data_IF_824624345267
#
_entry.id   IF_824624345267
#
_cell.length_a   1.000
_cell.length_b   1.000
_cell.length_c   1.000
_cell.angle_alpha   90.00
_cell.angle_beta   90.00
_cell.angle_gamma   90.00
#
_symmetry.space_group_name_H-M   'P 1'
#
loop_
_entity.id
_entity.type
_entity.pdbx_description
1 polymer ?
#
# COMPACT_ATOMS: atom_id res chain seq x y z
N UNK A 1 1.35 9.81 34.72
CA UNK A 1 0.14 9.66 34.35
C UNK A 1 -1.04 8.90 34.89
N UNK A 2 -2.19 9.24 34.60
CA UNK A 2 -3.59 8.26 35.11
C UNK A 2 -3.94 7.87 33.80
N UNK A 3 -3.45 6.20 34.03
CA UNK A 3 -3.71 5.55 32.59
C UNK A 3 -5.21 6.04 32.27
N UNK A 4 -6.17 6.13 32.86
CA UNK A 4 -7.91 6.27 32.78
C UNK A 4 -8.32 7.45 32.33
N UNK A 5 -7.12 8.70 32.52
CA UNK A 5 -7.32 9.50 31.68
C UNK A 5 -6.27 9.74 30.59
N UNK A 6 -5.84 8.93 30.05
CA UNK A 6 -4.98 9.11 28.45
C UNK A 6 -6.20 9.22 27.61
N UNK A 7 -5.86 10.25 26.35
CA UNK A 7 -6.27 10.42 25.29
C UNK A 7 -5.47 10.51 24.13
N UNK A 8 -5.89 9.68 23.15
CA UNK A 8 -5.05 9.76 22.02
C UNK A 8 -5.95 9.85 20.79
N UNK A 9 -5.43 11.11 20.10
CA UNK A 9 -5.90 11.90 19.09
C UNK A 9 -5.01 11.85 17.67
N UNK A 10 -5.79 11.72 16.50
CA UNK A 10 -5.03 11.90 15.44
C UNK A 10 -5.81 11.14 14.01
N UNK A 11 -5.49 11.67 12.77
CA UNK A 11 -6.05 10.58 11.59
C UNK A 11 -5.37 9.60 11.09
N UNK A 12 -3.92 8.84 11.82
CA UNK A 12 -3.04 8.12 11.43
C UNK A 12 -2.37 8.89 10.02
N UNK A 13 -2.11 8.18 8.82
CA UNK A 13 -1.06 8.90 7.85
C UNK A 13 -1.94 8.80 6.61
N UNK A 14 -3.27 9.07 6.94
CA UNK A 14 -4.42 9.26 5.82
C UNK A 14 -3.85 10.24 5.11
N UNK A 15 -3.66 10.44 3.68
CA UNK A 15 -4.06 11.66 2.46
C UNK A 15 -5.30 12.18 2.59
N UNK A 16 -5.03 13.66 2.95
CA UNK A 16 -5.95 14.47 2.75
C UNK A 16 -6.73 14.40 1.56
N UNK A 17 -8.02 15.01 1.59
CA UNK A 17 -8.80 15.21 0.75
C UNK A 17 -8.15 16.07 -0.78
N UNK A 18 -8.14 16.36 -2.01
CA UNK A 18 -7.40 17.17 -2.46
C UNK A 18 -8.26 18.50 -2.84
N UNK A 19 -9.76 18.01 -2.75
CA UNK A 19 -10.70 19.38 -2.24
C UNK A 19 -11.58 19.19 -1.09
N UNK A 20 -11.27 20.83 -0.44
CA UNK A 20 -12.04 20.30 0.69
C UNK A 20 -13.81 20.24 0.42
N UNK A 21 -14.76 19.68 1.01
CA UNK A 21 -15.94 19.80 0.78
C UNK A 21 -16.97 20.49 2.22
N UNK A 22 -17.20 21.78 2.37
CA UNK A 22 -17.14 22.28 3.22
C UNK A 22 -18.75 22.88 3.10
N UNK A 23 -19.59 21.96 2.61
CA UNK A 23 -21.09 21.53 2.23
C UNK A 23 -21.67 20.32 3.31
N UNK A 24 -20.60 19.53 4.07
CA UNK A 24 -20.72 18.51 4.74
C UNK A 24 -19.46 18.58 5.78
N UNK A 25 -20.12 18.73 7.07
CA UNK A 25 -19.42 18.48 8.33
C UNK A 25 -18.69 17.25 8.17
N UNK A 26 -18.87 16.45 7.84
CA UNK A 26 -18.49 15.07 8.49
C UNK A 26 -17.42 14.73 7.09
N UNK A 27 -17.35 15.80 5.97
CA UNK A 27 -16.03 15.65 5.31
C UNK A 27 -14.82 16.31 5.70
N UNK A 28 -15.44 17.27 6.62
CA UNK A 28 -14.62 18.64 6.52
C UNK A 28 -13.63 17.88 7.85
N UNK A 29 -12.34 17.29 7.48
CA UNK A 29 -10.96 18.01 8.15
C UNK A 29 -10.18 19.02 9.14
N UNK A 30 -11.59 19.15 10.33
CA UNK A 30 -11.06 20.57 10.91
C UNK A 30 -10.14 19.75 12.18
N UNK A 31 -10.54 19.27 13.19
CA UNK A 31 -10.01 18.64 14.29
C UNK A 31 -9.80 17.29 14.13
N UNK A 32 -8.52 16.97 14.88
CA UNK A 32 -7.99 15.59 15.39
C UNK A 32 -9.34 15.17 15.94
N UNK A 33 -9.62 13.73 15.04
CA UNK A 33 -10.12 12.75 15.88
C UNK A 33 -9.57 11.80 16.97
N UNK A 34 -10.33 12.06 18.02
CA UNK A 34 -10.06 11.04 19.22
C UNK A 34 -10.41 9.27 18.90
N UNK A 35 -8.92 9.33 19.29
CA UNK A 35 -8.85 7.22 18.82
C UNK A 35 -9.62 6.62 19.71
N UNK A 36 -10.25 5.50 19.94
CA UNK A 36 -10.49 4.61 20.83
C UNK A 36 -9.71 3.79 21.63
N UNK A 37 -9.54 3.94 22.45
CA UNK A 37 -8.33 3.27 23.43
C UNK A 37 -9.19 1.77 23.83
N UNK A 38 -8.62 0.80 23.88
CA UNK A 38 -8.27 -0.39 24.98
C UNK A 38 -7.31 -0.50 26.02
N UNK A 39 -7.87 -0.49 27.32
CA UNK A 39 -7.05 -0.36 28.59
C UNK A 39 -7.12 -1.90 29.10
N UNK A 40 -5.71 -2.41 29.16
CA UNK A 40 -5.34 -3.67 30.31
C UNK A 40 -4.27 -3.76 30.72
N UNK A 41 -4.63 -4.45 31.82
CA UNK A 41 -2.95 -4.43 32.53
C UNK A 41 -1.80 -3.26 32.97
N UNK A 42 -2.71 -2.36 33.11
CA UNK A 42 -1.80 -0.93 33.11
C UNK A 42 -1.22 -0.41 31.66
N UNK A 43 -1.66 -0.80 30.76
CA UNK A 43 -1.23 -0.48 29.31
C UNK A 43 -2.77 0.21 28.74
N UNK A 44 -2.21 0.97 27.79
CA UNK A 44 -3.46 1.73 26.55
C UNK A 44 -2.70 1.32 25.73
N UNK A 45 -3.86 0.53 24.27
CA UNK A 45 -3.41 0.13 23.03
C UNK A 45 -4.84 1.23 22.12
N UNK A 46 -4.40 0.86 21.21
CA UNK A 46 -4.77 1.89 20.33
C UNK A 46 -4.82 1.06 18.65
N UNK A 47 -5.52 1.02 17.85
CA UNK A 47 -5.02 1.02 16.32
C UNK A 47 -4.33 2.19 15.73
N UNK A 48 -3.08 1.98 15.44
CA UNK A 48 -2.11 3.12 14.34
C UNK A 48 -2.62 2.63 13.29
N UNK A 49 -2.87 3.63 12.25
CA UNK A 49 -2.60 3.13 11.07
C UNK A 49 -1.75 4.34 10.49
N UNK A 50 -0.91 3.89 9.37
CA UNK A 50 0.20 4.10 8.89
C UNK A 50 0.15 4.72 7.60
N UNK A 51 1.02 5.39 7.14
CA UNK A 51 1.06 6.11 5.75
C UNK A 51 0.51 4.91 4.67
N UNK A 52 0.74 3.59 4.99
CA UNK A 52 0.11 2.70 3.65
C UNK A 52 -1.20 2.30 4.23
N UNK A 53 -2.17 2.22 3.22
CA UNK A 53 -3.70 1.69 3.79
C UNK A 53 -4.29 0.72 2.65
N UNK A 54 -4.55 -0.59 3.40
CA UNK A 54 -4.86 -1.64 2.83
C UNK A 54 -6.38 -1.53 2.34
N UNK A 55 -7.03 -1.56 1.69
CA UNK A 55 -8.25 -1.82 1.54
C UNK A 55 -8.78 -2.73 0.54
N UNK A 56 -10.07 -2.97 1.17
CA UNK A 56 -10.43 -4.53 0.50
C UNK A 56 -11.37 -4.08 -0.72
N UNK A 57 -11.41 -4.31 -1.61
CA UNK A 57 -12.40 -4.31 -2.77
C UNK A 57 -13.30 -5.53 -2.87
N UNK A 58 -15.02 -4.93 -2.48
CA UNK A 58 -15.87 -6.59 -2.83
C UNK A 58 -16.12 -6.52 -4.32
N UNK A 59 -15.57 -5.63 -5.15
CA UNK A 59 -15.85 -5.98 -6.26
C UNK A 59 -15.13 -6.09 -7.14
N UNK A 60 -14.03 -6.06 -6.69
CA UNK A 60 -12.48 -6.68 -7.38
C UNK A 60 -12.13 -7.99 -6.18
N UNK A 61 -12.60 -8.59 -5.57
CA UNK A 61 -12.30 -9.46 -4.71
C UNK A 61 -10.87 -9.50 -3.95
N UNK A 62 -10.29 -8.19 -4.31
CA UNK A 62 -8.94 -7.84 -4.12
C UNK A 62 -8.59 -7.16 -3.02
N UNK A 63 -7.25 -7.30 -1.78
CA UNK A 63 -6.99 -6.13 -1.34
C UNK A 63 -6.46 -4.94 -2.54
N UNK A 64 -6.40 -3.48 -2.35
CA UNK A 64 -5.54 -2.84 -2.61
C UNK A 64 -4.80 -1.90 -1.67
N UNK A 65 -3.79 -1.18 -1.77
CA UNK A 65 -3.03 -0.52 -1.68
C UNK A 65 -3.21 1.17 -1.64
N UNK A 66 -2.93 1.97 -0.89
CA UNK A 66 -2.77 3.32 -0.87
C UNK A 66 -1.94 4.05 -0.14
N UNK A 67 -0.76 4.40 -1.20
CA UNK A 67 -0.01 4.81 0.05
C UNK A 67 -0.31 6.55 0.09
N UNK A 68 0.28 7.52 1.39
CA UNK A 68 0.52 8.92 1.69
C UNK A 68 1.87 8.91 0.63
N UNK A 69 1.72 9.70 -0.27
CA UNK A 69 3.42 9.89 -0.69
C UNK A 69 3.44 11.16 -0.71
N UNK A 70 3.42 12.03 0.35
CA UNK A 70 3.22 13.32 1.12
C UNK A 70 3.87 13.56 2.79
N UNK A 71 3.48 11.87 3.03
CA UNK A 71 4.03 11.64 4.43
C UNK A 71 4.70 9.93 4.41
N UNK A 72 5.75 10.26 5.00
CA UNK A 72 6.86 8.69 6.01
C UNK A 72 6.03 8.48 6.76
N UNK A 73 5.45 9.20 7.56
CA UNK A 73 4.61 8.99 9.08
C UNK A 73 3.72 9.09 9.59
N UNK A 74 2.89 8.75 10.34
CA UNK A 74 1.83 8.79 10.84
C UNK A 74 1.97 9.49 12.28
N UNK A 75 1.27 10.36 12.00
CA UNK A 75 1.52 11.22 13.92
C UNK A 75 0.29 11.16 15.11
N UNK A 76 0.38 10.82 16.17
CA UNK A 76 -0.60 10.99 17.14
C UNK A 76 -0.41 11.16 18.15
N UNK A 77 -1.03 12.31 18.76
CA UNK A 77 -0.96 13.27 20.16
C UNK A 77 -1.54 12.27 21.32
N UNK A 78 -0.79 12.58 22.58
CA UNK A 78 -1.00 11.96 23.31
C UNK A 78 -1.27 12.95 24.60
N UNK A 79 -2.64 12.91 25.61
CA UNK A 79 -2.79 13.97 26.40
C UNK A 79 -3.40 13.14 27.35
N UNK A 80 -4.15 14.05 28.20
CA UNK A 80 -5.15 13.59 29.68
C UNK A 80 -6.13 14.33 29.32
N UNK A 81 -7.31 13.88 29.87
CA UNK A 81 -8.32 14.44 29.97
C UNK A 81 -9.58 13.97 30.55
N UNK A 82 -10.34 14.17 30.93
CA UNK A 82 -11.64 13.29 31.45
C UNK A 82 -12.64 12.60 30.24
N UNK A 83 -13.01 11.27 30.37
CA UNK A 83 -14.07 10.53 29.35
C UNK A 83 -13.27 10.43 28.31
N UNK A 84 -12.27 9.62 28.36
CA UNK A 84 -11.31 9.12 27.12
C UNK A 84 -12.11 8.13 26.54
N UNK A 85 -12.19 8.16 24.85
CA UNK A 85 -12.98 7.58 24.39
C UNK A 85 -12.42 5.70 24.35
N UNK A 86 -13.57 5.32 25.01
CA UNK A 86 -13.23 3.44 24.87
C UNK A 86 -13.38 2.68 23.60
N UNK A 87 -12.32 1.60 23.37
CA UNK A 87 -12.93 0.64 22.30
C UNK A 87 -13.63 -0.10 22.98
N UNK A 88 -14.87 -0.37 22.26
CA UNK A 88 -16.14 -1.23 22.81
C UNK A 88 -15.57 -2.50 21.98
N UNK A 89 -15.26 -3.84 22.35
CA UNK A 89 -15.25 -5.27 22.54
C UNK A 89 -16.07 -5.57 21.85
N UNK A 90 -16.45 -6.65 20.83
CA UNK A 90 -17.80 -7.38 20.65
C UNK A 90 -16.59 -8.75 21.37
N UNK A 91 -17.34 -9.09 22.09
CA UNK A 91 -17.26 -10.55 22.73
C UNK A 91 -17.96 -11.48 21.58
N UNK A 92 -16.67 -12.26 20.80
CA UNK A 92 -17.08 -13.76 19.72
C UNK A 92 -17.78 -14.27 21.17
N UNK A 93 -18.98 -14.21 20.55
CA UNK A 93 -20.23 -14.85 21.18
C UNK A 93 -20.28 -16.22 20.58
N UNK A 94 -19.95 -16.51 19.17
CA UNK A 94 -19.96 -18.28 18.37
C UNK A 94 -19.03 -18.48 18.15
N UNK A 95 -18.95 -20.15 18.69
CA UNK A 95 -17.75 -20.83 18.02
C UNK A 95 -17.75 -20.75 16.32
N UNK A 96 -16.71 -20.18 15.66
CA UNK A 96 -16.77 -20.00 14.06
C UNK A 96 -17.17 -21.76 13.77
N UNK A 97 -18.36 -21.75 12.76
CA UNK A 97 -18.74 -23.01 12.25
C UNK A 97 -17.98 -23.17 10.98
N UNK A 98 -16.81 -22.52 10.53
CA UNK A 98 -16.13 -23.20 9.48
C UNK A 98 -14.59 -22.50 9.55
N UNK A 99 -13.44 -23.43 9.75
CA UNK A 99 -12.18 -22.98 9.59
C UNK A 99 -11.53 -22.71 8.15
N UNK A 100 -10.94 -21.33 8.39
CA UNK A 100 -10.52 -21.28 6.80
C UNK A 100 -9.00 -21.81 6.94
N UNK A 101 -8.71 -22.66 5.59
CA UNK A 101 -7.32 -23.45 5.55
C UNK A 101 -6.55 -22.02 4.96
N UNK A 102 -6.88 -21.10 4.34
CA UNK A 102 -5.47 -20.48 4.11
C UNK A 102 -6.20 -18.64 4.11
N UNK A 103 -5.88 -17.86 4.03
CA UNK A 103 -5.79 -16.08 4.43
C UNK A 103 -5.47 -15.96 3.12
N UNK A 104 -6.02 -14.65 2.45
CA UNK A 104 -5.01 -14.14 1.19
C UNK A 104 -4.51 -12.95 2.07
N UNK A 105 -3.27 -12.93 1.99
CA UNK A 105 -2.38 -11.59 1.57
C UNK A 105 -1.54 -11.51 0.90
N UNK A 106 -1.23 -9.79 1.02
CA UNK A 106 -0.51 -8.83 0.28
C UNK A 106 0.83 -8.41 0.73
N UNK A 107 1.67 -8.67 -0.08
CA UNK A 107 3.10 -7.73 -0.02
C UNK A 107 3.42 -6.96 -1.09
N UNK A 108 3.36 -5.55 -1.11
CA UNK A 108 3.73 -4.34 -1.70
C UNK A 108 4.92 -4.12 -1.96
N UNK A 109 5.94 -4.05 -2.60
CA UNK A 109 6.87 -3.45 -3.11
C UNK A 109 6.59 -1.76 -3.63
N UNK A 110 6.82 -0.64 -2.91
CA UNK A 110 6.12 0.71 -3.37
C UNK A 110 6.98 1.89 -2.65
N UNK A 111 8.37 2.08 -3.45
CA UNK A 111 8.73 2.98 -3.04
C UNK A 111 8.73 4.76 -3.83
N UNK A 112 7.86 5.15 -3.05
CA UNK A 112 7.73 6.40 -3.41
C UNK A 112 8.74 7.58 -4.14
N UNK A 113 9.47 7.64 -4.25
CA UNK A 113 10.95 7.95 -4.32
C UNK A 113 10.89 9.02 -5.62
N UNK A 114 10.41 8.59 -6.64
CA UNK A 114 10.43 9.82 -8.03
C UNK A 114 8.86 9.80 -8.51
N UNK A 115 9.17 11.25 -9.31
CA UNK A 115 7.76 11.91 -9.90
C UNK A 115 8.62 12.25 -11.29
N UNK A 116 8.07 12.28 -12.50
CA UNK A 116 8.33 13.08 -13.79
C UNK A 116 8.58 14.35 -13.49
N UNK A 117 7.93 15.01 -12.72
CA UNK A 117 7.37 16.53 -12.39
C UNK A 117 7.58 16.43 -11.22
N UNK A 118 8.07 17.94 -10.29
CA UNK A 118 7.94 18.27 -9.13
C UNK A 118 6.80 18.38 -8.70
N UNK A 119 5.79 17.26 -9.11
CA UNK A 119 4.59 17.20 -8.08
C UNK A 119 3.40 16.43 -8.80
N UNK A 120 2.68 15.72 -8.41
CA UNK A 120 1.61 14.96 -8.80
C UNK A 120 1.19 13.61 -8.11
N UNK A 121 0.45 12.89 -8.47
CA UNK A 121 0.21 11.59 -7.40
C UNK A 121 0.62 10.23 -7.67
N UNK A 122 1.24 9.93 -8.97
CA UNK A 122 1.78 9.29 -9.33
C UNK A 122 3.61 9.42 -8.92
N UNK A 123 3.77 8.15 -7.93
CA UNK A 123 5.38 8.35 -7.60
C UNK A 123 6.02 6.88 -8.18
N UNK A 124 7.30 6.41 -8.04
CA UNK A 124 7.90 5.41 -8.55
C UNK A 124 8.83 5.61 -7.80
N UNK A 125 9.57 4.35 -8.47
CA UNK A 125 10.82 4.09 -7.27
C UNK A 125 12.06 4.67 -8.11
N UNK A 126 13.24 5.50 -7.47
CA UNK A 126 13.72 6.34 -8.00
C UNK A 126 14.66 5.53 -8.80
N UNK A 127 15.02 4.26 -9.25
CA UNK A 127 15.76 3.54 -9.92
C UNK A 127 15.56 3.79 -11.56
N UNK A 128 16.69 4.49 -12.24
CA UNK A 128 16.51 4.50 -13.90
C UNK A 128 16.43 3.27 -14.57
N UNK A 129 15.94 2.70 -15.21
CA UNK A 129 16.72 1.93 -16.28
C UNK A 129 17.31 2.15 -17.67
N UNK A 130 17.41 2.99 -17.70
CA UNK A 130 18.08 4.26 -19.09
C UNK A 130 18.67 3.07 -19.82
N UNK A 131 19.22 2.73 -20.70
CA UNK A 131 20.15 2.22 -21.55
C UNK A 131 20.48 0.83 -21.41
N UNK A 132 19.55 0.02 -21.32
CA UNK A 132 19.59 -1.48 -21.17
C UNK A 132 20.07 -1.98 -19.67
N UNK A 133 19.66 -1.19 -19.11
CA UNK A 133 19.76 -1.40 -17.67
C UNK A 133 19.24 -2.36 -17.05
N UNK A 134 19.73 -2.88 -15.93
CA UNK A 134 19.06 -4.01 -15.52
C UNK A 134 18.61 -3.71 -14.06
N UNK A 135 17.77 -4.42 -12.97
CA UNK A 135 17.73 -4.03 -11.39
C UNK A 135 16.80 -5.29 -11.14
N UNK A 136 17.11 -5.17 -9.62
CA UNK A 136 16.92 -6.55 -9.10
C UNK A 136 16.04 -5.81 -7.93
N UNK A 137 14.66 -6.52 -7.65
CA UNK A 137 13.85 -6.36 -6.48
C UNK A 137 14.00 -7.53 -5.74
N UNK A 138 14.13 -7.31 -4.07
CA UNK A 138 13.69 -8.92 -3.45
C UNK A 138 12.00 -8.20 -2.96
N UNK A 139 11.83 -9.78 -2.76
CA UNK A 139 10.24 -9.40 -1.83
C UNK A 139 10.20 -10.76 -1.10
N UNK A 140 9.82 -10.27 0.35
CA UNK A 140 9.75 -11.47 1.24
C UNK A 140 7.54 -11.76 1.19
N UNK A 141 7.57 -12.85 1.38
CA UNK A 141 6.23 -13.49 1.22
C UNK A 141 6.50 -14.92 2.15
N UNK A 142 6.10 -14.31 3.25
CA UNK A 142 6.78 -15.33 4.44
C UNK A 142 5.36 -16.19 4.38
N UNK A 143 4.64 -16.09 4.17
CA UNK A 143 2.87 -16.63 4.55
C UNK A 143 2.59 -17.04 3.42
N UNK A 144 3.18 -17.18 2.39
CA UNK A 144 3.02 -17.98 0.97
C UNK A 144 3.29 -19.55 1.40
N UNK A 145 2.10 -20.43 0.96
CA UNK A 145 1.63 -21.81 1.36
C UNK A 145 2.19 -23.01 0.25
N UNK A 146 1.93 -22.34 -1.00
CA UNK A 146 2.00 -22.88 -2.22
C UNK A 146 0.74 -23.78 -2.69
N UNK A 147 -0.07 -23.95 -1.53
CA UNK A 147 -1.48 -24.09 -2.07
C UNK A 147 -2.57 -23.53 -3.39
N UNK A 148 -2.36 -22.72 -3.46
CA UNK A 148 -2.56 -21.74 -4.70
C UNK A 148 -1.43 -20.71 -5.35
N UNK A 149 -1.48 -20.63 -6.85
CA UNK A 149 -0.75 -19.79 -7.16
C UNK A 149 -1.07 -18.24 -6.82
N UNK A 150 0.10 -17.50 -6.66
CA UNK A 150 0.00 -16.24 -6.32
C UNK A 150 -0.06 -15.19 -7.57
N UNK A 151 -0.69 -13.85 -7.24
CA UNK A 151 -0.91 -13.16 -8.53
C UNK A 151 -0.32 -11.75 -8.33
N UNK A 152 1.04 -11.74 -9.03
CA UNK A 152 2.01 -10.58 -9.30
C UNK A 152 1.30 -10.13 -10.00
N UNK A 153 1.53 -8.41 -9.65
CA UNK A 153 1.14 -7.17 -10.38
C UNK A 153 2.50 -6.12 -9.90
N UNK A 154 2.90 -6.26 -11.71
CA UNK A 154 3.83 -4.74 -11.54
C UNK A 154 3.27 -3.49 -12.64
N UNK A 155 3.90 -2.61 -11.65
CA UNK A 155 3.40 -0.91 -12.54
C UNK A 155 4.89 -0.76 -12.42
N UNK A 156 5.17 -0.43 -14.21
CA UNK A 156 6.14 0.49 -14.42
C UNK A 156 6.13 1.61 -15.84
N UNK A 157 6.52 2.33 -15.31
CA UNK A 157 6.57 3.60 -15.65
C UNK A 157 7.73 3.84 -16.68
N UNK A 158 7.29 4.90 -18.03
CA UNK A 158 8.49 4.96 -18.96
C UNK A 158 8.46 5.76 -19.67
N UNK A 159 9.12 7.01 -19.93
CA UNK A 159 9.11 8.31 -20.94
C UNK A 159 9.53 7.74 -22.46
N UNK A 160 8.67 6.84 -23.26
CA UNK A 160 9.04 6.65 -24.34
C UNK A 160 8.21 7.27 -25.39
N UNK A 161 8.70 7.80 -26.76
CA UNK A 161 8.98 8.87 -27.54
C UNK A 161 8.83 7.78 -29.00
N UNK A 162 9.90 7.19 -29.13
CA UNK A 162 10.29 6.81 -30.83
C UNK A 162 9.66 5.01 -30.77
N UNK A 163 9.89 4.13 -30.12
CA UNK A 163 9.40 3.03 -30.13
C UNK A 163 8.86 2.55 -29.11
N UNK A 164 7.70 1.42 -29.18
CA UNK A 164 7.62 0.73 -27.28
C UNK A 164 8.66 0.27 -26.53
N UNK A 165 8.77 0.24 -25.47
CA UNK A 165 10.01 -0.13 -24.77
C UNK A 165 9.34 -1.64 -24.35
N UNK A 166 10.22 -2.66 -24.28
CA UNK A 166 9.63 -4.22 -23.74
C UNK A 166 10.49 -3.76 -22.55
N UNK A 167 9.81 -4.58 -21.92
CA UNK A 167 10.49 -4.72 -20.17
C UNK A 167 10.32 -6.66 -20.13
N UNK A 168 11.64 -7.03 -20.03
CA UNK A 168 11.54 -8.77 -19.40
C UNK A 168 11.79 -8.74 -17.94
N UNK A 169 10.80 -9.56 -17.68
CA UNK A 169 10.78 -9.67 -16.05
C UNK A 169 10.99 -11.26 -15.75
N UNK A 170 12.23 -11.35 -14.71
CA UNK A 170 12.06 -12.99 -13.91
C UNK A 170 11.86 -13.10 -12.66
N UNK A 171 11.68 -13.98 -12.40
CA UNK A 171 11.39 -14.34 -11.13
C UNK A 171 12.27 -15.43 -10.53
N UNK A 172 13.01 -15.40 -9.63
CA UNK A 172 14.19 -16.12 -9.09
C UNK A 172 15.20 -16.84 -9.71
N UNK A 173 15.45 -16.28 -11.14
CA UNK A 173 16.42 -16.42 -12.59
C UNK A 173 15.61 -17.89 -13.17
N UNK A 174 14.16 -17.39 -13.10
CA UNK A 174 12.98 -18.05 -14.51
C UNK A 174 12.62 -16.83 -14.99
N UNK A 175 12.47 -17.19 -16.45
CA UNK A 175 11.38 -16.08 -16.92
C UNK A 175 10.22 -16.29 -16.88
N UNK A 176 9.62 -14.93 -16.34
CA UNK A 176 7.93 -14.65 -16.53
C UNK A 176 7.65 -14.33 -17.50
N UNK A 177 7.87 -13.65 -18.44
CA UNK A 177 7.75 -12.94 -19.79
C UNK A 177 8.28 -11.38 -19.71
N UNK A 178 7.76 -10.99 -20.96
CA UNK A 178 8.01 -9.50 -21.07
C UNK A 178 6.67 -8.97 -21.27
N UNK A 179 6.60 -7.85 -21.16
CA UNK A 179 5.50 -6.91 -21.45
C UNK A 179 6.04 -5.53 -22.07
N UNK A 180 5.39 -4.86 -22.76
CA UNK A 180 5.14 -4.04 -23.67
C UNK A 180 4.69 -2.65 -23.15
N UNK A 181 5.19 -1.24 -23.19
CA UNK A 181 5.04 0.12 -22.62
C UNK A 181 5.06 0.55 -24.36
N UNK A 182 3.66 1.35 -24.56
CA UNK A 182 3.35 1.82 -25.97
C UNK A 182 4.26 2.92 -25.82
N UNK A 183 4.47 3.64 -27.00
CA UNK A 183 4.86 4.95 -27.07
C UNK A 183 3.90 6.00 -26.59
N UNK A 184 3.85 7.47 -26.26
CA UNK A 184 3.00 8.28 -25.76
C UNK A 184 2.75 9.31 -27.23
N UNK A 185 2.14 9.82 -27.06
CA UNK A 185 1.84 11.04 -28.26
C UNK A 185 1.41 12.15 -27.73
N UNK A 186 2.23 13.21 -27.69
CA UNK A 186 1.48 14.66 -27.42
C UNK A 186 2.64 15.24 -26.57
N UNK A 187 2.17 16.37 -26.18
CA UNK A 187 2.93 17.38 -25.47
C UNK A 187 2.36 17.60 -24.32
N UNK A 188 1.26 17.03 -24.00
CA UNK A 188 0.75 16.89 -22.65
C UNK A 188 1.21 15.69 -21.78
N UNK A 189 1.45 14.68 -22.33
CA UNK A 189 2.63 13.18 -21.86
C UNK A 189 3.82 13.15 -21.34
N UNK A 190 3.72 12.89 -20.45
CA UNK A 190 5.61 12.89 -19.82
C UNK A 190 6.29 11.74 -19.99
N UNK A 191 5.60 10.40 -19.35
CA UNK A 191 5.34 8.89 -19.17
C UNK A 191 4.07 8.41 -19.48
N UNK A 192 4.47 7.03 -19.81
CA UNK A 192 2.90 6.24 -19.83
C UNK A 192 3.02 5.20 -18.32
N UNK A 193 1.98 4.52 -17.53
CA UNK A 193 2.33 3.62 -17.29
C UNK A 193 2.07 1.94 -17.66
N UNK A 194 2.17 0.97 -17.65
CA UNK A 194 1.44 -0.49 -17.72
C UNK A 194 1.63 -1.38 -16.61
N UNK A 195 0.96 -1.70 -16.64
CA UNK A 195 0.49 -2.83 -15.08
C UNK A 195 0.32 -4.08 -16.20
N UNK A 196 1.05 -5.11 -15.53
CA UNK A 196 0.85 -6.50 -16.26
C UNK A 196 1.01 -7.36 -15.01
N UNK A 197 0.21 -8.65 -15.20
CA UNK A 197 0.30 -9.30 -14.13
C UNK A 197 0.49 -11.14 -14.38
N UNK A 198 0.75 -11.71 -13.43
CA UNK A 198 1.71 -13.33 -13.52
C UNK A 198 1.04 -13.87 -12.51
N UNK A 199 0.63 -15.34 -13.24
CA UNK A 199 -0.21 -15.87 -12.04
C UNK A 199 1.08 -16.83 -12.00
N UNK A 200 1.68 -16.87 -10.05
CA UNK A 200 3.17 -17.40 -9.96
C UNK A 200 2.91 -18.76 -9.33
N UNK A 201 3.41 -20.22 -9.51
CA UNK A 201 3.65 -20.72 -8.66
C UNK A 201 5.17 -21.31 -8.16
N UNK A 202 4.90 -21.97 -7.21
CA UNK A 202 6.43 -22.05 -6.35
C UNK A 202 7.21 -20.31 -6.04
N UNK A 203 6.34 -19.45 -5.73
CA UNK A 203 7.15 -18.28 -4.47
C UNK A 203 7.94 -19.08 -3.18
N UNK A 204 9.28 -18.67 -3.26
CA UNK A 204 10.06 -18.82 -1.81
C UNK A 204 9.54 -18.00 -0.63
N UNK A 205 10.15 -18.02 0.54
CA UNK A 205 10.40 -17.10 1.34
C UNK A 205 10.85 -16.03 0.80
N UNK A 206 12.00 -15.83 0.30
CA UNK A 206 12.28 -14.98 -0.02
C UNK A 206 12.72 -15.34 -1.65
N UNK A 207 11.58 -13.84 -2.60
CA UNK A 207 12.15 -13.87 -4.04
C UNK A 207 12.48 -12.63 -4.50
N UNK A 208 13.20 -13.14 -5.86
CA UNK A 208 13.92 -11.73 -6.77
C UNK A 208 13.26 -11.51 -8.02
N UNK A 209 12.96 -10.71 -7.84
CA UNK A 209 12.46 -9.93 -9.40
C UNK A 209 13.39 -9.32 -10.22
N UNK A 210 14.18 -9.67 -11.29
CA UNK A 210 14.50 -8.90 -11.88
C UNK A 210 14.10 -8.30 -13.29
N UNK A 211 14.30 -7.43 -13.44
CA UNK A 211 14.29 -6.49 -14.80
C UNK A 211 14.97 -6.18 -15.88
N UNK A 212 14.91 -6.03 -16.90
CA UNK A 212 15.80 -6.08 -18.08
C UNK A 212 14.60 -4.95 -18.98
N UNK A 213 15.24 -3.77 -19.76
CA UNK A 213 14.85 -3.30 -20.59
C UNK A 213 16.26 -3.05 -21.93
#
# INVERSE_FOLDING_TARGET
ADINRVKVFGYGGRVLPAVFDFSSADRLIDDLEEVPLYRRNGSVLFYAEGTVRKIWSPTRLKWTHKNNTYARYAYYFVTEGEQPLALNRIAATQTPDTTLDATISQVVLDDDAFCWYEGGTEMYDSYDFANGATHAYKLNTPFYNGKRNAEVEIAFGAAVQKKALQVNVQLNNSDLGTFSISRYYGETESARETRSKYSVANLKEENTFNFSV
#
